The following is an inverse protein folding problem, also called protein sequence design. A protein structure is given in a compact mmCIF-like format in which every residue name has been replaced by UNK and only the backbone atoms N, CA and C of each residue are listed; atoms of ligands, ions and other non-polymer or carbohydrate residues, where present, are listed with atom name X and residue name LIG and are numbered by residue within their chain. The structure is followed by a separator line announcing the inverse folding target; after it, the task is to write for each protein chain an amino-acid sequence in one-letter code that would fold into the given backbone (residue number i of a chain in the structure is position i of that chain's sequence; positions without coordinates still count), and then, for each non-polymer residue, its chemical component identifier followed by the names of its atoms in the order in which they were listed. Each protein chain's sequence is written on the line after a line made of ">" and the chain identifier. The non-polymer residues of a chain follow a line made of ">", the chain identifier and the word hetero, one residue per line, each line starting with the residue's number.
data_IF_892466256076
#
_entry.id   IF_892466256076
#
_cell.length_a   1.000
_cell.length_b   1.000
_cell.length_c   1.000
_cell.angle_alpha   90.00
_cell.angle_beta   90.00
_cell.angle_gamma   90.00
#
_symmetry.space_group_name_H-M   'P 1'
#
loop_
_entity.id
_entity.type
_entity.pdbx_description
1 polymer ?
#
# COMPACT_ATOMS: atom_id res chain seq x y z
N UNK A 1 19.30 -14.51 3.79
CA UNK A 1 18.33 -14.72 5.04
C UNK A 1 16.46 -14.30 3.98
N UNK A 2 15.41 -14.49 3.92
CA UNK A 2 14.33 -14.78 3.50
C UNK A 2 13.29 -14.68 4.80
N UNK A 3 12.41 -14.26 4.75
CA UNK A 3 11.36 -13.85 5.61
C UNK A 3 9.83 -14.48 4.94
N UNK A 4 9.14 -14.71 5.57
CA UNK A 4 7.52 -15.12 5.13
C UNK A 4 6.96 -14.89 6.11
N UNK A 5 4.90 -14.84 5.65
CA UNK A 5 3.96 -14.37 6.16
C UNK A 5 2.91 -15.24 5.60
N UNK A 6 1.78 -15.79 6.00
CA UNK A 6 0.72 -16.01 5.84
C UNK A 6 -0.53 -15.31 6.04
N UNK A 7 -1.34 -15.20 5.20
CA UNK A 7 -2.72 -14.46 5.54
C UNK A 7 -4.04 -14.72 4.74
N UNK A 8 -5.06 -14.34 5.46
CA UNK A 8 -6.12 -14.68 4.50
C UNK A 8 -6.46 -13.25 3.96
N UNK A 9 -7.15 -13.69 2.60
CA UNK A 9 -7.24 -12.41 2.03
C UNK A 9 -8.29 -12.77 0.87
N UNK A 10 -9.17 -11.60 0.26
CA UNK A 10 -9.80 -11.73 -1.01
C UNK A 10 -8.71 -11.92 -1.91
N UNK A 11 -9.03 -13.06 -2.97
CA UNK A 11 -9.06 -13.75 -4.22
C UNK A 11 -9.63 -13.33 -5.24
N UNK A 12 -11.15 -12.90 -5.05
CA UNK A 12 -12.26 -12.52 -5.87
C UNK A 12 -13.66 -12.22 -5.51
N UNK A 13 -14.67 -12.72 -6.27
CA UNK A 13 -15.69 -12.00 -5.82
C UNK A 13 -16.60 -13.13 -6.75
N UNK A 14 -18.13 -14.00 -5.52
CA UNK A 14 -18.97 -14.38 -6.66
C UNK A 14 -20.34 -13.45 -6.06
N UNK A 15 -21.19 -13.77 -7.27
CA UNK A 15 -22.23 -13.35 -6.96
C UNK A 15 -23.43 -13.99 -6.21
N UNK A 16 -24.31 -13.57 -4.83
CA UNK A 16 -25.11 -13.66 -3.94
C UNK A 16 -26.48 -13.55 -4.29
N UNK A 17 -27.56 -14.54 -5.14
CA UNK A 17 -29.16 -14.36 -5.22
C UNK A 17 -29.31 -14.15 -3.69
N UNK A 18 -29.66 -12.83 -3.50
CA UNK A 18 -30.62 -12.57 -2.13
C UNK A 18 -31.82 -12.98 -3.03
N UNK A 19 -33.15 -13.69 -1.83
CA UNK A 19 -34.97 -13.53 -2.31
C UNK A 19 -35.04 -12.23 -2.08
N UNK A 20 -34.39 -11.12 -2.07
CA UNK A 20 -34.97 -9.53 -1.87
C UNK A 20 -33.95 -9.25 -3.28
N UNK A 21 -33.89 -9.49 -4.21
CA UNK A 21 -33.42 -8.42 -5.54
C UNK A 21 -32.32 -8.11 -5.48
N UNK A 22 -31.63 -7.74 -4.64
CA UNK A 22 -30.38 -6.76 -4.62
C UNK A 22 -29.17 -7.69 -4.43
N UNK A 23 -28.49 -7.96 -5.63
CA UNK A 23 -27.59 -8.89 -6.11
C UNK A 23 -26.17 -7.91 -4.97
N UNK A 24 -25.75 -8.84 -4.02
CA UNK A 24 -24.39 -8.36 -3.41
C UNK A 24 -23.55 -9.62 -3.73
N UNK A 25 -22.13 -8.90 -3.80
CA UNK A 25 -20.86 -9.40 -4.11
C UNK A 25 -20.41 -10.07 -2.94
N UNK A 26 -19.94 -11.19 -3.07
CA UNK A 26 -19.77 -11.56 -1.74
C UNK A 26 -17.96 -12.19 -2.13
N UNK A 27 -17.07 -11.74 -1.02
CA UNK A 27 -15.69 -11.82 -1.33
C UNK A 27 -15.53 -13.44 -1.00
N UNK A 28 -14.30 -13.87 -1.76
CA UNK A 28 -13.90 -15.11 -1.74
C UNK A 28 -12.28 -15.39 -1.28
N UNK A 29 -12.12 -15.91 -0.16
CA UNK A 29 -11.15 -16.02 0.39
C UNK A 29 -9.92 -16.61 0.05
N UNK A 30 -8.58 -16.80 0.06
CA UNK A 30 -7.49 -17.75 -0.35
C UNK A 30 -6.70 -17.44 0.90
N UNK A 31 -6.07 -18.62 1.49
CA UNK A 31 -4.43 -18.39 2.23
C UNK A 31 -3.32 -17.68 1.43
N UNK A 32 -2.94 -16.76 1.58
CA UNK A 32 -1.81 -16.59 0.17
C UNK A 32 -0.61 -16.53 1.46
N UNK A 33 0.66 -16.88 0.76
CA UNK A 33 1.88 -17.02 1.48
C UNK A 33 2.83 -15.65 0.94
N UNK A 34 3.82 -15.06 1.30
CA UNK A 34 4.25 -13.78 0.63
C UNK A 34 5.76 -14.04 1.38
N UNK A 35 6.46 -14.31 0.02
CA UNK A 35 8.11 -13.56 0.32
C UNK A 35 8.50 -12.77 0.32
N UNK A 36 9.06 -12.44 1.61
CA UNK A 36 9.64 -11.02 2.03
C UNK A 36 11.45 -10.75 1.86
N UNK A 37 11.88 -9.98 1.16
CA UNK A 37 13.61 -9.65 1.50
C UNK A 37 14.18 -10.74 1.38
N UNK A 38 14.22 -11.59 0.19
CA UNK A 38 15.11 -12.58 -0.15
C UNK A 38 16.56 -12.16 -0.88
N UNK A 39 17.66 -12.03 0.37
CA UNK A 39 18.52 -11.72 0.57
C UNK A 39 19.90 -12.79 0.50
N UNK A 40 20.61 -12.78 -0.69
CA UNK A 40 21.99 -14.11 -0.55
C UNK A 40 23.20 -12.98 -0.51
N UNK A 41 24.12 -13.04 0.26
CA UNK A 41 25.53 -12.48 -0.11
C UNK A 41 25.94 -12.04 -1.50
N UNK A 42 26.69 -11.21 -1.97
CA UNK A 42 27.34 -11.45 -3.01
C UNK A 42 28.79 -12.30 -3.35
N UNK A 43 29.20 -12.80 -2.28
CA UNK A 43 30.36 -14.08 -2.53
C UNK A 43 29.72 -15.68 -2.48
N UNK A 44 28.52 -14.89 -2.49
CA UNK A 44 27.34 -17.11 -1.98
C UNK A 44 26.55 -17.01 -3.13
N UNK A 45 26.27 -15.69 -3.72
CA UNK A 45 25.28 -16.10 -5.28
C UNK A 45 26.09 -17.20 -5.98
N UNK A 46 24.87 -17.56 -7.00
CA UNK A 46 24.99 -18.52 -7.82
C UNK A 46 25.26 -20.19 -7.35
N UNK A 47 25.77 -20.14 -6.08
CA UNK A 47 25.58 -21.40 -5.26
C UNK A 47 24.59 -21.80 -5.08
N UNK A 48 23.21 -21.28 -5.90
CA UNK A 48 21.78 -22.02 -5.63
C UNK A 48 20.97 -22.31 -4.31
N UNK A 49 21.92 -21.09 -3.89
CA UNK A 49 21.30 -20.72 -2.22
C UNK A 49 20.05 -20.11 -2.35
N UNK A 50 19.52 -19.05 -2.86
CA UNK A 50 18.27 -18.62 -3.26
C UNK A 50 17.65 -19.33 -3.34
N UNK A 51 17.38 -20.04 -4.61
CA UNK A 51 16.84 -21.58 -4.72
C UNK A 51 16.07 -22.10 -3.73
N UNK A 52 17.22 -22.67 -3.00
CA UNK A 52 16.98 -23.61 -1.65
C UNK A 52 16.38 -22.96 -0.34
N UNK A 53 16.17 -21.39 -0.53
CA UNK A 53 15.98 -20.72 0.28
C UNK A 53 14.35 -20.88 0.44
N UNK A 54 14.04 -20.48 -1.48
CA UNK A 54 12.65 -20.62 -1.33
C UNK A 54 11.70 -21.65 -1.55
N UNK A 55 12.48 -22.89 -1.81
CA UNK A 55 11.52 -24.03 -1.73
C UNK A 55 11.45 -24.23 -0.52
N UNK A 56 12.70 -24.02 0.55
CA UNK A 56 12.37 -24.50 1.93
C UNK A 56 10.98 -23.39 2.60
N UNK A 57 10.67 -22.36 1.92
CA UNK A 57 9.64 -20.87 2.54
C UNK A 57 8.80 -21.91 2.14
N UNK A 58 8.95 -22.34 0.46
CA UNK A 58 7.16 -22.72 -0.03
C UNK A 58 6.80 -24.15 0.76
N UNK A 59 7.95 -24.59 1.05
CA UNK A 59 7.13 -25.98 1.85
C UNK A 59 6.37 -26.29 3.29
N UNK A 60 7.72 -25.12 4.15
CA UNK A 60 6.79 -24.30 4.98
C UNK A 60 5.19 -23.80 4.91
N UNK A 61 4.89 -22.94 3.74
CA UNK A 61 3.99 -21.94 3.41
C UNK A 61 2.78 -23.75 2.91
N UNK A 62 3.21 -24.51 2.31
CA UNK A 62 2.31 -25.93 1.91
C UNK A 62 1.96 -26.32 3.53
N UNK A 63 2.76 -26.54 4.25
CA UNK A 63 2.55 -27.27 5.31
C UNK A 63 1.75 -26.30 6.74
N UNK A 64 1.50 -25.04 6.25
CA UNK A 64 0.44 -24.38 6.84
C UNK A 64 -0.59 -23.73 6.07
N UNK A 65 -1.07 -24.66 5.33
CA UNK A 65 -2.04 -24.57 4.69
C UNK A 65 -2.03 -22.76 3.53
N UNK A 66 -1.32 -22.49 3.47
CA UNK A 66 -1.32 -21.80 1.95
C UNK A 66 -1.75 -22.05 0.40
N UNK A 67 -2.57 -21.71 0.09
CA UNK A 67 -3.06 -21.88 -1.55
C UNK A 67 -1.57 -21.64 -2.37
N UNK A 68 -1.45 -19.71 -2.33
CA UNK A 68 -1.19 -18.95 -3.04
C UNK A 68 0.05 -18.80 -2.30
N UNK A 69 1.29 -18.81 -2.50
CA UNK A 69 2.39 -17.72 -2.91
C UNK A 69 2.83 -16.30 -3.91
N UNK A 70 3.04 -15.61 -3.44
CA UNK A 70 3.48 -14.47 -4.16
C UNK A 70 5.01 -13.88 -3.38
N UNK A 71 5.17 -12.73 -4.60
CA UNK A 71 6.76 -11.76 -4.09
C UNK A 71 6.64 -10.83 -4.61
N UNK A 72 7.25 -9.73 -4.24
CA UNK A 72 7.82 -8.48 -5.15
C UNK A 72 8.65 -8.15 -5.50
N UNK A 73 9.18 -7.24 -6.55
CA UNK A 73 10.20 -7.07 -7.21
C UNK A 73 10.25 -6.44 -8.08
N UNK A 74 11.61 -5.41 -8.38
CA UNK A 74 11.39 -4.12 -9.24
C UNK A 74 11.81 -5.27 -10.62
N UNK A 75 11.22 -4.64 -11.80
CA UNK A 75 11.20 -5.58 -13.20
C UNK A 75 12.64 -5.23 -13.88
N UNK A 76 13.62 -4.32 -13.01
CA UNK A 76 15.06 -4.38 -13.55
C UNK A 76 15.81 -5.32 -12.87
N UNK A 77 15.36 -5.77 -11.80
CA UNK A 77 16.21 -7.31 -10.68
C UNK A 77 15.98 -8.15 -11.47
N UNK A 78 16.52 -8.50 -12.74
CA UNK A 78 16.29 -9.78 -13.42
C UNK A 78 17.15 -10.87 -13.07
N UNK A 79 18.19 -10.81 -11.99
CA UNK A 79 18.23 -12.04 -10.87
C UNK A 79 17.00 -12.50 -10.61
N UNK A 80 16.06 -11.65 -9.55
CA UNK A 80 15.14 -11.69 -8.88
C UNK A 80 13.85 -12.35 -9.83
N UNK A 81 13.98 -11.94 -10.53
CA UNK A 81 12.88 -12.01 -11.29
C UNK A 81 12.92 -13.94 -12.31
N UNK A 82 14.29 -13.74 -12.60
CA UNK A 82 14.52 -14.82 -13.56
C UNK A 82 15.04 -16.32 -12.20
N UNK A 83 14.87 -16.16 -11.20
CA UNK A 83 14.96 -17.19 -10.12
C UNK A 83 13.57 -17.06 -9.86
N UNK A 84 12.61 -16.18 -9.93
CA UNK A 84 11.08 -16.98 -9.42
C UNK A 84 10.20 -17.19 -10.58
N UNK A 85 10.65 -16.84 -11.46
CA UNK A 85 9.71 -17.07 -13.21
C UNK A 85 9.97 -18.39 -13.51
N UNK A 86 11.34 -18.65 -13.44
CA UNK A 86 12.16 -19.55 -14.64
C UNK A 86 12.53 -21.18 -13.72
N UNK A 87 12.74 -20.70 -12.67
CA UNK A 87 13.13 -21.34 -11.62
C UNK A 87 12.28 -21.97 -10.36
N UNK A 88 11.43 -21.03 -9.70
CA UNK A 88 10.16 -21.39 -9.25
C UNK A 88 9.04 -21.80 -9.62
N UNK A 89 8.95 -21.24 -10.57
CA UNK A 89 7.79 -21.55 -11.12
C UNK A 89 6.45 -20.37 -10.71
N UNK A 90 6.83 -19.03 -10.64
CA UNK A 90 5.84 -17.86 -10.51
C UNK A 90 5.61 -17.45 -11.96
N UNK A 91 4.39 -16.98 -11.94
CA UNK A 91 4.08 -16.34 -12.95
C UNK A 91 4.26 -14.56 -12.73
N UNK A 92 4.52 -14.19 -13.73
CA UNK A 92 3.96 -12.61 -13.60
C UNK A 92 2.82 -12.35 -13.60
N UNK A 93 2.29 -11.47 -12.19
CA UNK A 93 0.40 -10.87 -11.65
C UNK A 93 0.28 -10.05 -11.82
N UNK A 94 0.74 -8.99 -10.86
CA UNK A 94 0.70 -7.88 -10.95
C UNK A 94 1.76 -6.59 -11.04
N UNK A 95 1.33 -5.65 -11.47
CA UNK A 95 2.68 -3.99 -11.57
C UNK A 95 1.93 -3.11 -11.10
N UNK A 96 2.16 -3.25 -9.85
CA UNK A 96 1.76 -1.75 -9.41
C UNK A 96 2.70 -0.71 -8.82
N UNK A 97 2.54 0.48 -8.58
CA UNK A 97 2.97 1.48 -8.72
C UNK A 97 3.55 1.86 -7.11
N UNK A 98 4.94 1.92 -6.77
CA UNK A 98 5.21 2.98 -5.73
C UNK A 98 5.05 3.99 -5.77
N UNK A 99 4.24 4.90 -5.12
CA UNK A 99 4.44 6.23 -5.27
C UNK A 99 5.23 7.04 -3.72
N UNK A 100 6.37 7.99 -4.11
CA UNK A 100 7.13 8.35 -2.60
C UNK A 100 7.10 9.94 -3.10
N UNK A 101 6.76 10.43 -1.72
CA UNK A 101 6.54 11.77 -1.82
C UNK A 101 7.35 12.34 -0.90
N UNK A 102 8.30 12.83 -1.00
CA UNK A 102 9.39 13.59 0.67
C UNK A 102 8.73 14.62 1.25
N UNK A 103 9.23 14.51 2.61
CA UNK A 103 8.52 15.28 3.46
C UNK A 103 9.42 16.42 3.89
N UNK A 104 8.77 17.34 3.52
CA UNK A 104 9.96 19.28 3.54
C UNK A 104 9.85 19.26 4.63
N UNK A 105 10.46 20.33 5.23
CA UNK A 105 10.87 20.96 6.52
C UNK A 105 9.58 22.16 6.78
N UNK A 106 8.54 22.57 5.90
CA UNK A 106 7.50 23.03 5.79
C UNK A 106 6.04 22.39 5.66
N UNK A 107 5.27 22.92 6.77
CA UNK A 107 4.14 22.56 6.33
C UNK A 107 2.94 22.73 5.28
N UNK A 108 2.61 21.80 4.73
CA UNK A 108 1.68 21.36 3.56
C UNK A 108 0.16 22.32 3.72
N UNK A 109 -0.06 23.24 3.06
CA UNK A 109 -1.59 23.64 3.13
C UNK A 109 -2.46 22.96 3.07
N UNK A 110 -3.56 22.40 3.54
CA UNK A 110 -4.64 21.23 3.37
C UNK A 110 -6.16 22.66 3.14
N UNK A 111 -6.20 22.45 1.85
CA UNK A 111 -7.72 23.12 1.31
C UNK A 111 -8.50 23.12 2.33
N UNK A 112 -9.04 24.80 2.60
CA UNK A 112 -10.14 25.23 3.30
C UNK A 112 -11.57 24.27 3.36
N UNK A 113 -11.75 23.95 1.20
CA UNK A 113 -13.15 23.16 0.85
C UNK A 113 -12.95 21.68 1.32
N UNK A 114 -12.23 21.66 2.37
CA UNK A 114 -12.10 19.44 2.69
C UNK A 114 -11.86 20.07 3.91
N UNK A 115 -12.94 18.91 4.83
CA UNK A 115 -12.79 18.45 6.01
C UNK A 115 -12.25 17.47 6.49
N UNK A 116 -11.43 17.18 7.18
CA UNK A 116 -10.44 15.84 7.27
C UNK A 116 -11.29 15.42 8.66
N UNK A 117 -12.04 14.72 9.17
CA UNK A 117 -12.64 13.56 10.01
C UNK A 117 -12.19 12.36 10.12
N UNK A 118 -10.88 12.38 11.81
CA UNK A 118 -10.49 10.86 12.04
C UNK A 118 -11.46 9.95 12.60
N UNK A 119 -11.64 8.66 11.70
CA UNK A 119 -12.57 7.77 12.08
C UNK A 119 -11.89 7.01 13.76
N UNK A 120 -12.82 6.61 14.47
CA UNK A 120 -12.12 5.64 15.25
C UNK A 120 -12.06 3.86 14.62
N UNK A 121 -10.93 3.34 15.52
CA UNK A 121 -10.53 1.84 14.83
C UNK A 121 -11.99 1.25 14.37
N UNK A 122 -12.75 1.37 15.32
CA UNK A 122 -14.18 0.08 14.98
C UNK A 122 -14.69 0.86 13.56
N UNK A 123 -15.02 2.50 13.10
CA UNK A 123 -15.43 2.89 12.34
C UNK A 123 -14.92 2.22 10.75
N UNK A 124 -13.74 2.79 11.43
CA UNK A 124 -12.70 2.36 10.14
C UNK A 124 -12.70 0.91 9.26
N UNK A 125 -13.03 0.01 10.53
CA UNK A 125 -13.06 -1.48 10.24
C UNK A 125 -14.65 -1.46 9.21
N UNK A 126 -15.43 -1.18 9.87
CA UNK A 126 -16.53 -1.00 9.42
C UNK A 126 -16.86 -0.28 8.18
N UNK A 127 -15.94 0.35 7.80
CA UNK A 127 -16.37 1.01 6.86
C UNK A 127 -14.99 0.68 5.73
N UNK A 128 -14.10 -0.26 6.01
CA UNK A 128 -13.00 -0.94 5.38
C UNK A 128 -14.02 -2.06 4.39
N UNK A 129 -15.02 -3.29 5.67
CA UNK A 129 -15.40 -4.19 5.04
C UNK A 129 -16.11 -4.09 4.10
N UNK A 130 -17.08 -2.82 4.43
CA UNK A 130 -18.08 -2.63 3.35
C UNK A 130 -18.15 -2.09 1.87
N UNK A 131 -16.60 -1.46 2.05
CA UNK A 131 -16.48 -1.06 0.66
C UNK A 131 -14.91 -1.91 0.17
N UNK A 132 -14.39 -2.37 0.88
CA UNK A 132 -13.01 -2.82 0.16
C UNK A 132 -12.93 -4.53 0.24
N UNK A 133 -14.02 -4.99 1.17
CA UNK A 133 -14.16 -6.56 1.23
C UNK A 133 -13.71 -7.60 -0.44
N UNK A 134 -14.31 -6.73 -1.14
CA UNK A 134 -14.13 -7.63 -2.82
C UNK A 134 -12.86 -7.09 -3.12
N UNK A 135 -12.12 -5.94 -2.89
CA UNK A 135 -10.66 -5.52 -3.32
C UNK A 135 -9.69 -6.84 -3.49
N UNK A 136 -9.33 -7.26 -4.58
CA UNK A 136 -7.67 -8.35 -4.36
C UNK A 136 -6.95 -7.58 -3.38
N UNK A 137 -6.46 -8.83 -2.75
CA UNK A 137 -5.62 -8.61 -1.34
C UNK A 137 -6.02 -8.30 -0.39
N UNK A 138 -7.31 -7.89 -0.10
CA UNK A 138 -8.05 -7.35 0.81
C UNK A 138 -8.21 -8.19 2.21
N UNK A 139 -7.36 -7.93 3.68
CA UNK A 139 -7.37 -9.03 4.64
C UNK A 139 -8.62 -9.04 5.39
N UNK A 140 -8.73 -10.49 5.71
CA UNK A 140 -9.89 -10.68 6.09
C UNK A 140 -10.17 -10.38 7.46
N UNK A 141 -8.58 -10.07 8.19
CA UNK A 141 -8.36 -9.66 9.15
C UNK A 141 -7.90 -7.96 9.54
N UNK A 142 -8.68 -7.47 8.68
CA UNK A 142 -9.02 -6.18 8.61
C UNK A 142 -8.50 -5.15 10.14
N UNK A 143 -8.95 -5.52 10.67
CA UNK A 143 -9.31 -5.21 12.27
C UNK A 143 -8.12 -5.27 13.20
N UNK A 144 -7.37 -6.42 12.88
CA UNK A 144 -5.97 -6.37 13.03
C UNK A 144 -5.09 -5.50 12.71
N UNK A 145 -4.76 -4.94 11.34
CA UNK A 145 -4.27 -4.27 10.95
C UNK A 145 -4.65 -2.41 11.30
N UNK A 146 -5.63 -2.12 11.56
CA UNK A 146 -6.46 -0.96 11.88
C UNK A 146 -5.65 -0.67 13.44
N UNK A 147 -6.02 -2.00 13.99
CA UNK A 147 -5.87 -1.70 15.92
C UNK A 147 -4.87 -1.88 16.36
N UNK A 148 -3.64 -2.28 14.94
CA UNK A 148 -2.04 -2.43 14.93
C UNK A 148 -1.39 -0.40 15.49
N UNK A 149 -0.59 -1.11 16.64
CA UNK A 149 -0.18 0.19 17.59
C UNK A 149 0.96 1.13 16.14
N UNK A 150 1.00 0.72 14.93
CA UNK A 150 1.88 1.15 14.19
C UNK A 150 0.95 1.75 13.16
N UNK A 151 -0.44 1.39 13.15
CA UNK A 151 -1.17 2.27 12.87
C UNK A 151 -1.45 3.69 13.30
N UNK A 152 -1.27 4.72 12.65
CA UNK A 152 -1.34 6.21 13.01
C UNK A 152 -2.91 6.55 13.51
N UNK A 153 -4.09 5.89 12.67
CA UNK A 153 -5.24 5.87 12.35
C UNK A 153 -6.15 6.30 10.89
N UNK A 154 -6.85 6.14 10.75
CA UNK A 154 -7.43 5.57 9.11
C UNK A 154 -8.43 7.80 9.60
N UNK A 155 -8.39 8.39 8.25
CA UNK A 155 -8.69 9.69 7.96
C UNK A 155 -9.75 9.92 6.79
N UNK A 156 -11.05 10.38 6.85
CA UNK A 156 -12.21 10.36 5.85
C UNK A 156 -11.95 12.19 5.78
N UNK A 157 -11.79 12.29 4.21
CA UNK A 157 -12.11 13.28 3.87
C UNK A 157 -13.40 14.00 2.90
N UNK A 158 -13.90 14.92 3.47
CA UNK A 158 -15.48 15.06 2.71
C UNK A 158 -15.27 16.81 2.52
N UNK A 159 -16.17 17.44 1.70
CA UNK A 159 -16.02 18.58 1.25
C UNK A 159 -16.17 19.45 2.47
N UNK A 160 -16.00 20.47 2.86
CA UNK A 160 -16.02 21.42 3.90
C UNK A 160 -17.80 21.91 4.08
N UNK A 161 -18.60 21.52 5.09
CA UNK A 161 -19.80 22.03 5.78
C UNK A 161 -20.76 20.82 5.20
N UNK A 162 -20.35 19.36 5.11
CA UNK A 162 -20.92 18.08 4.24
C UNK A 162 -20.80 17.67 5.80
N UNK A 163 -19.41 17.13 6.66
CA UNK A 163 -19.71 16.81 7.98
C UNK A 163 -18.22 17.46 8.57
N UNK A 164 -18.13 17.21 9.86
CA UNK A 164 -17.25 17.73 10.85
C UNK A 164 -17.02 16.79 12.08
N UNK A 165 -15.88 16.48 12.45
CA UNK A 165 -15.96 15.52 14.02
C UNK A 165 -16.86 15.60 14.51
N UNK A 166 -17.22 16.42 14.88
CA UNK A 166 -18.62 16.47 15.53
C UNK A 166 -20.61 15.63 15.09
N UNK A 167 -20.08 15.99 13.89
CA UNK A 167 -21.28 15.57 13.05
C UNK A 167 -21.10 14.54 12.37
N UNK A 168 -20.03 13.43 12.32
CA UNK A 168 -19.85 12.40 11.75
C UNK A 168 -21.01 11.49 12.22
N UNK A 169 -22.09 10.76 11.01
CA UNK A 169 -22.88 10.13 11.24
C UNK A 169 -22.74 8.89 11.58
N UNK A 170 -20.99 7.89 11.78
CA UNK A 170 -21.07 6.85 11.55
C UNK A 170 -20.95 6.35 9.81
N UNK A 171 -20.14 5.21 10.09
CA UNK A 171 -19.79 4.44 8.90
C UNK A 171 -20.68 3.50 8.14
N UNK A 172 -22.27 3.22 8.88
CA UNK A 172 -23.49 2.64 8.51
C UNK A 172 -24.03 3.65 7.45
N UNK A 173 -24.27 4.82 8.31
CA UNK A 173 -25.37 6.13 7.42
C UNK A 173 -24.53 6.56 6.61
N UNK A 174 -23.00 6.91 6.78
CA UNK A 174 -22.35 7.44 5.66
C UNK A 174 -22.70 6.81 4.10
N UNK A 175 -22.32 5.67 4.10
CA UNK A 175 -22.16 4.87 3.17
C UNK A 175 -23.68 4.29 2.36
N UNK A 176 -24.29 4.05 3.12
CA UNK A 176 -26.27 4.60 2.97
C UNK A 176 -26.47 6.24 1.59
N UNK A 177 -25.68 7.14 1.75
CA UNK A 177 -25.94 7.98 1.35
C UNK A 177 -24.20 8.94 1.24
N UNK A 178 -23.65 9.09 0.82
CA UNK A 178 -22.28 9.52 1.29
C UNK A 178 -22.21 10.97 0.46
N UNK A 179 -21.76 12.10 0.71
CA UNK A 179 -21.60 13.52 0.05
C UNK A 179 -20.99 12.91 -1.09
N UNK A 180 -21.13 14.39 -2.16
CA UNK A 180 -20.87 14.13 -3.44
C UNK A 180 -19.69 13.64 -3.92
N UNK A 181 -18.80 13.77 -3.01
CA UNK A 181 -17.12 13.66 -3.28
C UNK A 181 -16.92 13.16 -1.55
N UNK A 182 -15.64 12.04 -1.95
CA UNK A 182 -15.24 11.66 -0.24
C UNK A 182 -13.73 10.95 -0.85
N UNK A 183 -12.89 10.77 -0.03
CA UNK A 183 -11.63 10.16 0.21
C UNK A 183 -11.72 9.32 1.60
N UNK A 184 -10.81 8.66 1.84
CA UNK A 184 -10.43 7.86 2.80
C UNK A 184 -8.98 6.90 2.62
N UNK A 185 -8.64 7.01 4.01
CA UNK A 185 -6.70 6.07 3.89
C UNK A 185 -6.31 5.65 5.30
N UNK A 186 -5.94 5.42 5.64
CA UNK A 186 -4.95 5.11 6.67
C UNK A 186 -3.04 5.14 6.62
N UNK A 187 -2.56 5.85 7.41
CA UNK A 187 -1.36 6.01 7.61
C UNK A 187 -0.76 5.27 8.77
N UNK A 188 0.37 4.44 8.60
CA UNK A 188 1.08 3.35 8.79
C UNK A 188 2.36 4.06 9.53
N UNK A 189 2.97 3.93 10.73
CA UNK A 189 4.52 4.41 10.92
C UNK A 189 5.93 3.00 10.73
N UNK A 190 6.38 2.96 9.35
CA UNK A 190 7.29 2.01 9.50
C UNK A 190 8.31 2.49 9.99
N UNK A 191 8.40 3.53 10.37
CA UNK A 191 9.94 4.77 10.52
C UNK A 191 9.84 3.66 12.13
N UNK A 192 9.23 3.11 12.79
CA UNK A 192 9.29 2.02 14.09
C UNK A 192 10.05 0.95 13.82
N UNK A 193 9.46 0.46 12.37
CA UNK A 193 9.97 -1.14 12.56
C UNK A 193 11.24 -0.76 11.28
N UNK A 194 11.85 0.05 10.68
CA UNK A 194 13.24 0.16 10.19
C UNK A 194 13.39 1.92 9.08
N UNK A 195 14.81 1.85 9.10
CA UNK A 195 14.96 2.90 8.50
C UNK A 195 15.92 2.81 7.17
N UNK A 196 15.33 3.61 6.48
CA UNK A 196 16.09 3.98 4.91
C UNK A 196 17.14 4.37 4.91
N UNK A 197 18.23 4.19 4.11
CA UNK A 197 19.06 5.13 3.29
C UNK A 197 19.46 4.97 2.08
N UNK A 198 19.48 6.27 1.08
CA UNK A 198 19.63 6.45 -0.06
C UNK A 198 21.43 6.61 -0.43
N UNK A 199 21.80 5.06 -0.65
CA UNK A 199 23.13 5.40 -1.03
C UNK A 199 23.39 5.16 -2.71
N UNK A 200 24.61 5.81 -2.70
CA UNK A 200 25.37 5.60 -4.56
C UNK A 200 25.12 6.67 -4.99
N UNK A 201 24.44 7.91 -4.79
CA UNK A 201 24.47 9.39 -4.92
C UNK A 201 25.77 10.12 -5.01
N UNK A 202 26.31 10.66 -5.99
CA UNK A 202 27.55 11.54 -6.08
C UNK A 202 27.41 12.72 -5.19
N UNK A 203 28.50 13.09 -4.93
CA UNK A 203 28.65 14.58 -3.86
C UNK A 203 28.43 15.56 -4.35
N UNK A 204 28.11 15.52 -5.24
CA UNK A 204 27.16 17.29 -6.15
C UNK A 204 25.69 17.10 -5.75
N UNK A 205 24.90 16.03 -6.00
CA UNK A 205 23.58 15.53 -6.15
C UNK A 205 23.30 15.94 -4.78
N UNK A 206 23.98 15.19 -3.43
CA UNK A 206 24.41 15.14 -2.23
C UNK A 206 24.07 16.78 -1.68
N UNK A 207 25.21 17.80 -2.45
CA UNK A 207 25.33 19.31 -1.99
C UNK A 207 24.30 19.80 -2.39
N UNK A 208 23.40 19.75 -3.79
CA UNK A 208 22.13 20.33 -4.10
C UNK A 208 21.28 19.77 -3.62
N UNK A 209 21.28 18.70 -3.22
CA UNK A 209 20.17 18.11 -1.96
C UNK A 209 20.33 19.03 -0.79
N UNK A 210 20.80 19.07 -0.32
CA UNK A 210 21.44 19.52 1.01
C UNK A 210 21.03 21.63 1.27
N UNK A 211 21.62 22.05 -0.09
CA UNK A 211 21.05 23.35 -0.20
C UNK A 211 19.34 23.54 -0.31
N UNK A 212 18.52 22.54 -1.31
CA UNK A 212 17.18 22.80 -1.30
C UNK A 212 16.90 22.85 0.12
N UNK A 213 17.07 21.84 0.88
CA UNK A 213 16.75 21.70 2.60
C UNK A 213 17.07 22.95 3.41
N UNK A 214 18.18 23.83 2.82
CA UNK A 214 18.67 25.05 3.90
C UNK A 214 17.91 25.83 3.68
N UNK A 215 17.58 26.25 2.12
CA UNK A 215 17.19 27.27 1.56
C UNK A 215 15.31 26.75 1.94
N UNK A 216 14.07 25.86 2.43
CA UNK A 216 13.47 25.23 2.68
C UNK A 216 13.08 25.79 4.11
N UNK A 217 14.49 24.92 4.98
CA UNK A 217 14.47 25.32 6.29
C UNK A 217 14.32 27.40 6.36
N UNK A 218 15.10 27.88 5.52
CA UNK A 218 15.10 29.48 5.77
C UNK A 218 14.27 30.49 5.21
N UNK A 219 13.43 29.77 4.51
CA UNK A 219 12.11 30.52 3.89
C UNK A 219 11.23 29.22 3.73
N UNK A 220 10.31 29.31 4.84
CA UNK A 220 9.35 28.11 4.93
C UNK A 220 7.82 28.82 3.87
N UNK A 221 8.20 29.87 3.94
CA UNK A 221 6.75 30.89 2.94
C UNK A 221 7.01 30.74 1.99
N UNK A 222 8.31 30.37 1.30
CA UNK A 222 8.40 30.10 -0.02
C UNK A 222 7.70 28.55 -0.41
N UNK A 223 7.24 28.04 0.52
CA UNK A 223 7.31 26.24 0.37
C UNK A 223 8.08 25.68 -0.78
N UNK A 224 8.97 25.87 -0.94
CA UNK A 224 10.01 25.54 -1.95
C UNK A 224 9.93 23.69 -1.47
N UNK A 225 10.01 22.82 -2.93
CA UNK A 225 9.55 21.30 -2.61
C UNK A 225 11.21 21.53 -2.68
N UNK A 226 11.55 20.17 -1.19
CA UNK A 226 12.76 20.40 -0.57
C UNK A 226 13.24 18.75 -0.50
N UNK A 227 14.44 18.33 -1.24
CA UNK A 227 14.91 16.54 -0.44
C UNK A 227 14.97 16.80 0.28
N UNK A 228 14.41 15.99 1.34
CA UNK A 228 14.96 15.69 2.64
C UNK A 228 16.25 14.83 2.93
N UNK A 229 16.93 14.79 4.12
CA UNK A 229 18.07 14.17 4.60
C UNK A 229 17.98 12.43 4.06
N UNK A 230 18.07 12.40 2.99
CA UNK A 230 17.37 10.94 2.48
C UNK A 230 19.02 10.29 2.59
N UNK A 231 20.29 10.94 2.83
CA UNK A 231 21.60 10.30 2.64
C UNK A 231 21.75 9.50 3.85
N UNK A 232 21.29 10.11 4.84
CA UNK A 232 21.52 9.64 6.17
C UNK A 232 19.97 8.41 6.13
N UNK A 233 19.83 7.47 7.47
CA UNK A 233 18.98 6.81 8.12
C UNK A 233 17.55 7.87 8.58
N UNK A 234 16.99 7.32 7.23
CA UNK A 234 15.31 8.03 7.63
C UNK A 234 14.00 6.92 7.73
N UNK A 235 13.72 7.38 8.54
CA UNK A 235 11.97 6.76 8.92
C UNK A 235 11.01 7.12 7.31
N UNK A 236 9.75 6.06 7.57
CA UNK A 236 8.84 7.13 6.58
C UNK A 236 7.02 6.68 6.87
N UNK A 237 6.16 7.27 6.66
CA UNK A 237 4.86 6.56 6.84
C UNK A 237 4.51 6.12 5.56
N UNK A 238 4.00 4.95 5.73
CA UNK A 238 2.95 3.71 4.39
C UNK A 238 1.50 4.22 4.52
N UNK A 239 1.43 4.66 3.25
CA UNK A 239 -0.08 5.23 3.12
C UNK A 239 -1.47 3.94 2.58
N UNK A 240 -2.18 3.42 2.96
CA UNK A 240 -2.96 2.28 2.96
C UNK A 240 -4.66 2.20 3.12
N UNK A 241 -4.91 1.68 2.40
CA UNK A 241 -6.61 1.67 2.59
C UNK A 241 -7.02 2.75 2.04
N UNK A 242 -6.63 2.82 0.32
CA UNK A 242 -6.91 4.07 -0.26
C UNK A 242 -8.47 3.75 -0.59
N UNK A 243 -9.29 4.85 -0.60
CA UNK A 243 -10.14 4.99 -1.86
C UNK A 243 -10.93 6.09 -1.77
N UNK A 244 -12.00 6.10 -2.51
CA UNK A 244 -12.99 7.57 -3.29
C UNK A 244 -13.64 7.41 -4.00
N UNK A 245 -14.74 8.65 -3.73
CA UNK A 245 -15.81 8.45 -5.32
C UNK A 245 -15.88 9.95 -5.21
N UNK A 246 -16.83 10.53 -6.42
CA UNK A 246 -17.20 11.68 -6.92
C UNK A 246 -16.28 12.83 -7.79
N UNK A 247 -17.09 13.22 -7.98
CA UNK A 247 -16.20 13.79 -9.36
C UNK A 247 -14.85 15.37 -8.73
N UNK A 248 -14.75 14.95 -7.08
CA UNK A 248 -13.74 16.03 -6.71
C UNK A 248 -12.86 15.01 -5.95
N UNK A 249 -12.64 13.68 -5.77
CA UNK A 249 -12.35 12.28 -5.08
C UNK A 249 -10.68 12.86 -4.92
N UNK A 250 -10.04 13.34 -6.22
CA UNK A 250 -8.74 13.26 -6.45
C UNK A 250 -8.21 14.24 -5.27
N UNK A 251 -8.54 15.66 -5.35
CA UNK A 251 -9.00 16.53 -4.33
C UNK A 251 -8.91 16.50 -2.95
N UNK A 252 -9.58 15.37 -2.79
CA UNK A 252 -9.78 14.84 -1.59
C UNK A 252 -8.69 13.93 -0.87
N UNK A 253 -8.21 12.98 -2.16
CA UNK A 253 -6.82 12.23 -1.54
C UNK A 253 -6.11 13.30 -1.32
N UNK A 254 -5.26 14.34 -2.19
CA UNK A 254 -4.58 15.27 -2.03
C UNK A 254 -4.46 15.51 -0.83
N UNK A 255 -5.74 15.97 -0.16
CA UNK A 255 -5.55 16.59 1.04
C UNK A 255 -5.61 15.70 2.32
N UNK A 256 -5.75 14.75 1.93
CA UNK A 256 -5.19 13.46 2.80
C UNK A 256 -3.89 13.08 2.72
N UNK A 257 -3.16 13.52 1.62
CA UNK A 257 -2.15 12.96 1.42
C UNK A 257 -1.10 14.33 2.35
N UNK A 258 -1.63 15.42 2.17
CA UNK A 258 -1.01 16.68 2.58
C UNK A 258 -0.98 16.72 4.16
N UNK A 259 -2.12 15.97 4.67
CA UNK A 259 -2.42 15.57 5.96
C UNK A 259 -1.56 14.89 6.51
N UNK A 260 -1.85 13.81 6.01
CA UNK A 260 -0.42 12.83 6.04
C UNK A 260 1.18 13.37 5.79
N UNK A 261 1.75 13.86 5.14
CA UNK A 261 2.85 14.54 5.13
C UNK A 261 3.00 15.30 6.26
N UNK A 262 1.95 16.42 6.68
CA UNK A 262 2.58 16.86 7.81
C UNK A 262 2.40 16.33 9.30
N UNK A 263 1.64 15.27 9.89
CA UNK A 263 1.79 14.50 10.14
C UNK A 263 3.36 13.56 10.11
N UNK A 264 3.61 13.04 9.09
CA UNK A 264 5.04 12.46 9.03
C UNK A 264 6.40 13.28 9.24
N UNK A 265 6.28 14.91 8.85
CA UNK A 265 6.97 15.74 10.05
C UNK A 265 7.15 15.92 10.98
N UNK A 266 5.98 16.26 11.47
CA UNK A 266 5.84 16.29 13.09
C UNK A 266 6.73 14.70 13.56
N UNK A 267 6.78 13.83 12.96
CA UNK A 267 7.01 12.36 13.31
C UNK A 267 8.64 11.89 12.95
N UNK A 268 9.21 13.47 12.48
CA UNK A 268 10.14 13.41 11.63
C UNK A 268 10.84 11.67 11.09
N UNK A 269 9.48 11.67 9.85
CA UNK A 269 10.06 11.14 8.81
C UNK A 269 10.59 12.17 7.47
N UNK A 270 11.23 11.06 6.54
CA UNK A 270 12.08 11.89 5.08
C UNK A 270 10.94 11.73 4.27
N UNK A 271 10.35 10.47 3.94
CA UNK A 271 9.30 10.43 3.19
C UNK A 271 7.79 9.68 3.54
N UNK A 272 6.56 10.12 2.94
CA UNK A 272 5.65 9.37 2.70
C UNK A 272 5.82 8.52 1.38
N UNK A 273 5.05 7.02 1.81
CA UNK A 273 5.00 6.17 0.78
C UNK A 273 3.48 5.50 0.43
N UNK A 274 3.13 5.09 -0.81
CA UNK A 274 2.05 4.49 -0.69
C UNK A 274 2.34 3.30 -2.37
N UNK A 275 1.76 2.73 -2.37
CA UNK A 275 1.73 1.35 -3.34
C UNK A 275 -0.38 0.92 -3.76
N UNK A 276 -0.06 1.09 -5.03
CA UNK A 276 -1.41 1.59 -5.63
C UNK A 276 -1.48 0.75 -6.86
N UNK A 277 -2.32 -0.15 -7.12
CA UNK A 277 -2.45 -0.89 -8.65
C UNK A 277 -2.23 0.34 -9.80
N UNK A 278 -1.61 -0.42 -11.17
CA UNK A 278 -1.38 0.46 -12.13
C UNK A 278 -2.44 1.15 -13.08
N UNK A 279 -3.93 0.55 -12.59
CA UNK A 279 -5.10 1.14 -12.83
C UNK A 279 -5.39 2.19 -11.93
N UNK A 280 -5.29 2.17 -10.97
CA UNK A 280 -5.65 2.79 -10.00
C UNK A 280 -6.18 4.35 -10.56
N UNK A 281 -7.44 4.64 -10.11
CA UNK A 281 -7.79 6.25 -11.14
C UNK A 281 -7.42 7.26 -9.53
N UNK A 282 -7.41 7.19 -8.55
CA UNK A 282 -6.87 7.90 -7.51
C UNK A 282 -5.42 7.93 -7.20
N UNK A 283 -4.73 7.09 -8.05
CA UNK A 283 -2.95 7.16 -8.00
C UNK A 283 -2.61 8.81 -8.76
N UNK A 284 -3.98 9.80 -9.37
CA UNK A 284 -3.62 10.79 -10.22
C UNK A 284 -3.89 12.24 -8.81
N UNK A 285 -4.65 12.21 -7.90
CA UNK A 285 -4.34 12.55 -6.58
C UNK A 285 -3.45 12.42 -5.36
N UNK A 286 -2.33 11.42 -5.89
CA UNK A 286 -1.09 11.64 -5.13
C UNK A 286 -0.03 11.83 -5.28
N UNK A 287 0.27 13.15 -4.10
CA UNK A 287 1.64 13.81 -4.26
C UNK A 287 2.72 12.72 -4.82
N UNK A 288 3.54 12.79 -5.33
CA UNK A 288 4.79 12.24 -5.53
C UNK A 288 5.68 12.46 -6.60
N UNK A 289 7.14 12.02 -5.96
CA UNK A 289 8.46 12.52 -7.13
C UNK A 289 8.62 11.31 -7.99
N UNK A 290 8.81 11.91 -9.26
CA UNK A 290 9.22 10.20 -10.28
C UNK A 290 10.51 9.70 -9.88
N UNK A 291 11.46 9.87 -9.47
CA UNK A 291 12.50 10.39 -9.52
C UNK A 291 12.79 9.08 -7.82
N UNK A 292 11.86 9.43 -6.89
CA UNK A 292 11.86 8.37 -5.85
C UNK A 292 11.02 7.39 -5.90
N UNK A 293 9.89 7.36 -6.78
CA UNK A 293 8.98 6.60 -7.25
C UNK A 293 9.26 5.18 -8.15
N UNK A 294 8.74 3.96 -7.76
CA UNK A 294 8.87 3.31 -8.93
C UNK A 294 7.36 2.53 -9.59
N UNK A 295 7.58 3.02 -10.97
CA UNK A 295 6.44 2.70 -12.15
C UNK A 295 5.63 1.55 -12.03
N UNK A 296 6.75 0.42 -12.25
CA UNK A 296 6.65 -0.66 -12.27
C UNK A 296 7.40 -1.91 -11.38
N UNK A 297 6.98 -1.79 -10.23
CA UNK A 297 7.10 -2.58 -9.30
C UNK A 297 6.11 -4.07 -10.20
N UNK A 298 7.18 -5.19 -9.81
CA UNK A 298 6.51 -6.51 -10.14
C UNK A 298 6.08 -7.71 -9.25
N UNK A 299 4.85 -7.93 -9.50
CA UNK A 299 4.48 -9.00 -8.15
C UNK A 299 4.19 -9.86 -9.12
N UNK A 300 5.03 -11.36 -8.62
CA UNK A 300 4.81 -12.41 -9.30
C UNK A 300 4.18 -13.67 -8.52
N UNK A 301 2.95 -14.91 -8.46
CA UNK A 301 2.20 -15.64 -8.09
C UNK A 301 2.68 -16.65 -8.45
N UNK A 302 2.30 -17.70 -7.37
CA UNK A 302 2.33 -19.32 -8.01
C UNK A 302 1.50 -19.68 -6.88
N UNK A 303 0.88 -20.47 -7.43
CA UNK A 303 -0.12 -21.63 -7.01
C UNK A 303 0.41 -22.98 -6.62
N UNK A 304 0.22 -22.98 -5.07
CA UNK A 304 1.23 -24.25 -3.95
C UNK A 304 0.88 -25.52 -4.05
N UNK A 305 -0.52 -25.41 -4.40
CA UNK A 305 -1.87 -26.93 -4.06
C UNK A 305 -1.75 -27.84 -5.16
N UNK A 306 -1.58 -28.49 -6.37
CA UNK A 306 -1.44 -29.11 -6.72
C UNK A 306 -3.32 -29.68 -7.33
N UNK A 307 -3.99 -30.05 -6.03
CA UNK A 307 -5.52 -30.43 -6.50
C UNK A 307 -6.10 -29.66 -6.52
N UNK A 308 -6.82 -29.90 -8.15
CA UNK A 308 -7.51 -28.80 -9.13
C UNK A 308 -8.75 -29.62 -8.89
N UNK A 309 -9.42 -28.47 -7.88
CA UNK A 309 -11.28 -28.30 -7.97
C UNK A 309 -11.51 -26.55 -8.68
N UNK A 310 -11.72 -26.89 -9.20
CA UNK A 310 -12.19 -25.71 -10.39
C UNK A 310 -13.43 -24.58 -9.26
N UNK A 311 -13.12 -24.05 -8.10
CA UNK A 311 -13.80 -23.44 -7.34
C UNK A 311 -14.27 -21.90 -8.35
N UNK A 312 -15.42 -21.31 -7.73
CA UNK A 312 -15.82 -20.15 -8.29
C UNK A 312 -15.10 -19.06 -9.41
N UNK A 313 -13.58 -18.88 -8.67
CA UNK A 313 -12.77 -18.19 -9.60
C UNK A 313 -11.97 -18.62 -10.48
N UNK A 314 -11.54 -19.99 -10.86
CA UNK A 314 -10.52 -21.07 -10.89
C UNK A 314 -9.27 -20.25 -10.69
N UNK A 315 -8.31 -20.73 -11.39
CA UNK A 315 -7.08 -20.14 -11.22
C UNK A 315 -6.87 -18.70 -11.05
N UNK A 316 -6.81 -17.96 -9.86
CA UNK A 316 -6.22 -16.97 -9.67
C UNK A 316 -5.40 -16.41 -10.41
N UNK A 317 -4.16 -16.93 -10.24
CA UNK A 317 -2.94 -16.70 -11.24
C UNK A 317 -2.75 -16.42 -12.50
N UNK A 318 -3.78 -16.63 -12.92
CA UNK A 318 -4.58 -16.56 -14.34
C UNK A 318 -5.67 -15.14 -14.65
N UNK A 319 -5.73 -14.69 -13.43
CA UNK A 319 -6.84 -14.01 -13.49
C UNK A 319 -6.48 -12.49 -13.70
N UNK A 320 -7.22 -11.17 -14.68
CA UNK A 320 -6.93 -10.09 -14.93
C UNK A 320 -6.97 -9.17 -14.17
N UNK A 321 -6.14 -8.55 -13.75
CA UNK A 321 -5.93 -7.17 -12.78
C UNK A 321 -6.90 -6.18 -12.89
N UNK A 322 -7.25 -6.14 -11.71
CA UNK A 322 -8.63 -5.60 -11.30
C UNK A 322 -8.02 -3.87 -11.35
N UNK A 323 -9.14 -3.10 -11.10
CA UNK A 323 -8.94 -1.56 -11.02
C UNK A 323 -7.65 -1.00 -9.62
N UNK A 324 -8.41 -1.87 -8.57
CA UNK A 324 -7.42 -1.69 -6.98
C UNK A 324 -7.20 -2.85 -6.62
N UNK A 325 -5.85 -2.76 -5.51
CA UNK A 325 -5.71 -3.58 -4.71
C UNK A 325 -5.57 -3.28 -3.51
N UNK A 326 -5.46 -3.86 -2.76
CA UNK A 326 -5.17 -3.63 -1.09
C UNK A 326 -3.81 -4.04 -0.64
N UNK A 327 -2.72 -3.18 -0.41
CA UNK A 327 -1.41 -3.63 0.09
C UNK A 327 -1.98 -3.74 1.56
N UNK A 328 -1.31 -4.40 2.59
CA UNK A 328 -0.99 -4.73 3.46
C UNK A 328 -0.06 -3.89 4.08
N UNK A 329 0.04 -3.46 5.09
CA UNK A 329 0.96 -2.45 5.72
C UNK A 329 2.10 -3.26 6.65
N UNK A 330 1.86 -4.39 6.97
CA UNK A 330 2.39 -5.26 7.52
C UNK A 330 3.47 -6.00 6.71
N UNK A 331 3.34 -6.00 5.59
CA UNK A 331 4.09 -6.05 4.67
C UNK A 331 5.78 -5.41 4.21
N UNK A 332 5.74 -4.03 4.74
CA UNK A 332 5.99 -2.87 4.11
C UNK A 332 7.42 -2.99 5.34
#
# INVERSE_FOLDING_TARGET
>A
MIRGCIKTVTCGKNLSRSKTSVTKHIPIYTKLAYILGLRVSPNQRRMGIGLKLVKKMEAWFKDNGAEYSYMATETENLASVKLFTEKCGYTKFRTPSILVNPVYAHRTKISRKVTIIPLTPSDAVIFYRNRFSTTEFFPNDIDAVVNNKLSLGTFLAVPSGSYSVKTWPGPDRFLLGPPCSWAILSVWNSKEVFKLEVRGASRVKRGLAKTTRILDRALPWLKVPSVPDLFRPFGFHFLYGLGGEGPKKLKMVKALCEFAHNLAMECGCGVVATEVASCEPLRFGIPHWKMLSCANDLWCIKRLVDDYSDGSIGDWTKSMPGISIFVDPREI
#
